data_IF_134584812589
#
_entry.id   IF_134584812589
#
_cell.length_a   1.000
_cell.length_b   1.000
_cell.length_c   1.000
_cell.angle_alpha   90.00
_cell.angle_beta   90.00
_cell.angle_gamma   90.00
#
_symmetry.space_group_name_H-M   'P 1'
#
loop_
_entity.id
_entity.type
_entity.pdbx_description
1 polymer ?
#
# COMPACT_ATOMS: atom_id res chain seq x y z
N UNK A 1 0.15 -29.60 -28.36
CA UNK A 1 1.16 -29.45 -27.37
C UNK A 1 2.39 -28.52 -28.06
N UNK A 2 3.06 -27.57 -27.75
CA UNK A 2 3.55 -27.69 -26.58
C UNK A 2 2.95 -25.73 -25.95
N UNK A 3 2.73 -25.81 -24.48
CA UNK A 3 2.25 -24.77 -23.56
C UNK A 3 3.69 -24.96 -22.63
N UNK A 4 4.58 -25.61 -23.12
CA UNK A 4 5.51 -26.25 -22.06
C UNK A 4 7.16 -25.56 -21.88
N UNK A 5 7.20 -24.43 -22.34
CA UNK A 5 8.64 -23.52 -21.50
C UNK A 5 8.35 -22.78 -22.08
N UNK A 6 8.12 -21.86 -21.68
CA UNK A 6 9.70 -20.78 -20.81
C UNK A 6 9.43 -20.61 -19.48
N UNK A 7 10.30 -20.79 -18.45
CA UNK A 7 10.18 -21.13 -16.80
C UNK A 7 11.82 -21.41 -16.26
N UNK A 8 12.63 -19.97 -17.05
CA UNK A 8 14.13 -19.57 -16.88
C UNK A 8 14.11 -18.36 -16.57
N UNK A 9 13.93 -17.66 -15.44
CA UNK A 9 15.15 -16.64 -14.70
C UNK A 9 15.07 -16.34 -13.87
N UNK A 10 16.07 -17.13 -12.39
CA UNK A 10 16.91 -16.28 -11.64
C UNK A 10 18.41 -16.53 -11.43
N UNK A 11 18.85 -17.45 -11.99
CA UNK A 11 20.37 -17.36 -12.43
C UNK A 11 21.13 -17.28 -13.28
N UNK A 12 20.59 -15.71 -14.39
CA UNK A 12 21.98 -15.55 -15.17
C UNK A 12 23.20 -14.71 -15.08
N UNK A 13 23.79 -15.59 -14.50
CA UNK A 13 25.24 -15.06 -13.93
C UNK A 13 25.92 -15.66 -15.58
N UNK A 14 25.83 -14.66 -16.65
CA UNK A 14 26.63 -14.85 -17.72
C UNK A 14 27.84 -14.99 -18.15
N UNK A 15 29.16 -15.15 -16.98
CA UNK A 15 29.78 -15.09 -17.06
C UNK A 15 30.63 -16.61 -16.21
N UNK A 16 30.15 -17.05 -15.59
CA UNK A 16 30.25 -18.35 -14.41
C UNK A 16 30.29 -19.68 -15.01
N UNK A 17 29.06 -20.40 -15.44
CA UNK A 17 29.64 -21.58 -16.59
C UNK A 17 28.97 -21.87 -17.35
N UNK A 18 29.86 -21.71 -18.75
CA UNK A 18 28.75 -21.59 -20.06
C UNK A 18 28.67 -23.62 -20.50
N UNK A 19 27.29 -24.02 -19.66
CA UNK A 19 26.58 -25.39 -20.26
C UNK A 19 25.94 -25.29 -21.66
N UNK A 20 25.83 -26.53 -22.26
CA UNK A 20 24.93 -26.41 -23.54
C UNK A 20 23.57 -25.77 -23.13
N UNK A 21 22.94 -25.93 -21.97
CA UNK A 21 21.62 -25.27 -21.90
C UNK A 21 21.47 -23.95 -22.23
N UNK A 22 22.62 -23.35 -21.75
CA UNK A 22 22.78 -21.40 -21.43
C UNK A 22 23.02 -20.94 -22.97
N UNK A 23 23.43 -21.75 -23.96
CA UNK A 23 23.72 -21.35 -25.47
C UNK A 23 22.37 -21.72 -26.09
N UNK A 24 21.36 -22.49 -25.83
CA UNK A 24 19.84 -23.05 -26.28
C UNK A 24 19.24 -21.70 -25.69
N UNK A 25 19.22 -21.23 -24.55
CA UNK A 25 18.37 -20.47 -23.85
C UNK A 25 18.73 -18.72 -25.12
N UNK A 26 19.95 -18.50 -25.18
CA UNK A 26 20.81 -17.01 -25.82
C UNK A 26 20.32 -17.16 -27.08
N UNK A 27 20.34 -18.71 -27.80
CA UNK A 27 20.04 -19.06 -29.48
C UNK A 27 18.52 -18.58 -29.40
N UNK A 28 17.84 -18.96 -28.55
CA UNK A 28 16.39 -18.89 -28.39
C UNK A 28 15.79 -17.21 -28.35
N UNK A 29 16.02 -16.85 -27.11
CA UNK A 29 16.25 -15.14 -26.77
C UNK A 29 16.71 -14.58 -28.57
N UNK A 30 18.14 -14.65 -29.13
CA UNK A 30 17.84 -13.97 -30.15
C UNK A 30 17.64 -14.25 -31.20
N UNK A 31 16.71 -15.39 -31.41
CA UNK A 31 15.58 -15.79 -32.55
C UNK A 31 14.38 -15.20 -32.26
N UNK A 32 13.75 -14.75 -30.94
CA UNK A 32 12.56 -14.40 -30.43
C UNK A 32 12.97 -12.37 -30.69
N UNK A 33 13.98 -12.32 -30.34
CA UNK A 33 14.28 -10.81 -30.65
C UNK A 33 14.18 -10.42 -32.15
N UNK A 34 14.69 -11.25 -32.88
CA UNK A 34 14.65 -11.56 -34.84
C UNK A 34 13.07 -11.17 -35.18
N UNK A 35 12.38 -12.21 -34.46
CA UNK A 35 11.17 -12.31 -35.00
C UNK A 35 10.31 -11.17 -33.93
N UNK A 36 11.22 -10.40 -33.51
CA UNK A 36 10.19 -8.88 -32.61
C UNK A 36 9.14 -9.04 -31.69
N UNK A 37 9.94 -10.22 -31.13
CA UNK A 37 9.07 -10.69 -29.85
C UNK A 37 9.97 -10.27 -29.06
N UNK A 38 9.14 -8.76 -27.84
CA UNK A 38 10.14 -8.44 -26.57
C UNK A 38 9.91 -10.01 -25.84
N UNK A 39 11.01 -9.82 -24.87
CA UNK A 39 10.72 -11.34 -23.56
C UNK A 39 9.62 -10.23 -22.95
N UNK A 40 8.51 -11.02 -22.82
CA UNK A 40 7.10 -10.43 -21.83
C UNK A 40 7.76 -10.53 -20.25
N UNK A 41 8.18 -9.23 -19.97
CA UNK A 41 8.42 -9.02 -18.31
C UNK A 41 7.65 -9.67 -18.01
N UNK A 42 8.32 -11.04 -16.93
CA UNK A 42 7.22 -11.99 -16.18
C UNK A 42 6.64 -11.01 -14.76
N UNK A 43 5.10 -10.94 -15.34
CA UNK A 43 4.23 -9.65 -14.41
C UNK A 43 4.46 -10.34 -13.03
N UNK A 44 4.38 -9.59 -12.02
CA UNK A 44 4.87 -9.74 -10.60
C UNK A 44 3.86 -10.75 -9.98
N UNK A 45 3.33 -11.82 -10.36
CA UNK A 45 2.27 -12.34 -10.13
C UNK A 45 1.92 -11.83 -8.48
N UNK A 46 0.39 -11.37 -7.80
CA UNK A 46 0.00 -11.90 -6.60
C UNK A 46 0.60 -12.66 -5.39
N UNK A 47 0.75 -14.13 -5.96
CA UNK A 47 1.03 -15.22 -5.11
C UNK A 47 2.89 -14.68 -4.60
N UNK A 48 3.64 -14.46 -5.80
CA UNK A 48 4.71 -13.74 -5.34
C UNK A 48 4.89 -12.90 -4.46
N UNK A 49 4.28 -12.09 -5.13
CA UNK A 49 4.36 -10.77 -3.35
C UNK A 49 3.68 -11.35 -2.30
N UNK A 50 2.64 -11.96 -2.66
CA UNK A 50 2.67 -12.50 -1.18
C UNK A 50 2.78 -13.11 -0.23
N UNK A 51 4.17 -14.12 -0.97
CA UNK A 51 4.95 -15.01 -0.44
C UNK A 51 6.64 -14.15 -0.01
N UNK A 52 6.47 -13.21 -0.92
CA UNK A 52 7.47 -11.57 -0.31
C UNK A 52 7.14 -11.29 0.49
N UNK A 53 5.90 -10.68 0.91
CA UNK A 53 5.28 -9.70 2.06
C UNK A 53 5.37 -10.50 3.26
N UNK A 54 4.54 -12.31 2.99
CA UNK A 54 4.61 -12.42 3.95
C UNK A 54 3.13 -11.99 5.22
N UNK A 55 3.32 -12.02 6.11
CA UNK A 55 2.86 -10.58 7.26
C UNK A 55 2.46 -9.39 6.85
N UNK A 56 3.27 -8.79 5.98
CA UNK A 56 3.21 -7.78 5.19
C UNK A 56 2.21 -7.35 4.30
N UNK A 57 1.65 -8.41 3.96
CA UNK A 57 0.89 -8.83 2.48
C UNK A 57 -0.93 -8.61 3.25
N UNK A 58 -1.76 -7.92 2.60
CA UNK A 58 -3.05 -7.83 3.21
C UNK A 58 -3.91 -7.60 1.76
N UNK A 59 -3.62 -8.73 1.36
CA UNK A 59 -4.70 -9.52 -0.11
C UNK A 59 -5.89 -9.54 -0.11
N UNK A 60 -6.64 -10.33 -0.85
CA UNK A 60 -8.30 -10.56 -0.81
C UNK A 60 -8.54 -11.37 0.15
N UNK A 61 -7.93 -12.08 0.59
CA UNK A 61 -8.27 -13.15 1.99
C UNK A 61 -8.69 -12.30 3.34
N UNK A 62 -7.60 -11.60 3.84
CA UNK A 62 -7.16 -10.65 4.73
C UNK A 62 -8.53 -9.23 4.17
N UNK A 63 -9.13 -8.79 3.33
CA UNK A 63 -10.03 -7.62 3.00
C UNK A 63 -11.27 -8.26 2.74
N UNK A 64 -11.39 -9.69 2.54
CA UNK A 64 -12.62 -9.90 2.75
C UNK A 64 -13.39 -10.12 4.67
N UNK A 65 -12.35 -10.61 5.51
CA UNK A 65 -12.31 -10.82 6.60
C UNK A 65 -12.10 -9.15 7.56
N UNK A 66 -11.37 -8.53 6.90
CA UNK A 66 -11.44 -7.30 7.72
C UNK A 66 -12.89 -6.47 7.06
N UNK A 67 -13.16 -6.41 6.03
CA UNK A 67 -14.75 -5.77 5.50
C UNK A 67 -16.06 -6.62 5.82
N UNK A 68 -15.98 -7.73 5.96
CA UNK A 68 -16.70 -8.74 6.33
C UNK A 68 -17.91 -8.93 5.36
N UNK A 69 -17.07 -9.02 3.99
CA UNK A 69 -18.12 -9.09 2.95
C UNK A 69 -17.17 -9.84 1.99
N UNK A 70 -17.47 -11.05 1.59
CA UNK A 70 -16.73 -11.46 0.24
C UNK A 70 -16.56 -10.39 -1.09
N UNK A 71 -15.61 -10.45 -1.69
CA UNK A 71 -15.50 -10.20 -3.01
C UNK A 71 -16.21 -10.90 -4.08
N UNK A 72 -16.62 -10.17 -4.79
CA UNK A 72 -17.68 -10.97 -5.97
C UNK A 72 -16.42 -11.07 -7.31
N UNK A 73 -16.36 -12.10 -8.05
CA UNK A 73 -15.40 -12.42 -9.00
C UNK A 73 -14.68 -11.29 -9.63
N UNK A 74 -16.01 -10.36 -10.06
CA UNK A 74 -15.40 -9.19 -10.75
C UNK A 74 -14.29 -8.25 -10.26
N UNK A 75 -14.93 -7.91 -8.95
CA UNK A 75 -13.89 -7.00 -7.64
C UNK A 75 -12.65 -7.75 -8.13
N UNK A 76 -12.80 -9.16 -7.63
CA UNK A 76 -11.41 -9.66 -7.76
C UNK A 76 -10.28 -9.67 -9.25
N UNK A 77 -11.11 -9.93 -10.21
CA UNK A 77 -10.39 -9.83 -11.62
C UNK A 77 -9.81 -8.28 -11.52
N UNK A 78 -10.83 -7.05 -11.44
CA UNK A 78 -10.77 -5.63 -11.05
C UNK A 78 -9.04 -5.56 -10.04
N UNK A 79 -9.15 -6.57 -9.05
CA UNK A 79 -8.12 -6.39 -8.18
C UNK A 79 -6.48 -6.77 -8.76
N UNK A 80 -6.96 -7.50 -9.47
CA UNK A 80 -5.52 -8.33 -10.20
C UNK A 80 -5.38 -7.29 -11.61
N UNK A 81 -5.83 -6.87 -12.22
CA UNK A 81 -6.13 -5.51 -12.95
C UNK A 81 -4.87 -4.47 -12.71
N UNK A 82 -5.82 -3.75 -11.23
CA UNK A 82 -5.03 -2.59 -10.49
C UNK A 82 -3.94 -3.18 -10.64
N UNK A 83 -3.68 -4.20 -9.93
CA UNK A 83 -2.15 -4.56 -9.46
C UNK A 83 -1.44 -4.75 -10.32
N UNK A 84 -1.42 -5.28 -11.70
CA UNK A 84 -0.35 -5.21 -12.58
C UNK A 84 -0.41 -3.85 -13.57
N UNK A 85 -1.47 -2.96 -13.83
CA UNK A 85 -1.61 -1.43 -14.16
C UNK A 85 -0.59 -0.85 -13.17
N UNK A 86 -0.46 -1.06 -11.87
CA UNK A 86 0.28 -0.84 -10.68
C UNK A 86 1.86 -0.93 -11.36
N UNK A 87 2.24 -2.26 -11.13
CA UNK A 87 3.39 -3.10 -11.58
C UNK A 87 4.08 -2.43 -12.67
N UNK A 88 3.41 -2.00 -14.03
CA UNK A 88 3.72 -1.38 -14.97
C UNK A 88 3.80 0.24 -14.81
N UNK A 89 2.90 0.64 -14.77
CA UNK A 89 3.14 2.18 -14.25
C UNK A 89 4.12 2.93 -13.53
N UNK A 90 4.51 2.24 -12.23
CA UNK A 90 5.67 2.37 -10.91
C UNK A 90 6.80 1.69 -11.65
N UNK A 91 6.78 0.67 -12.60
CA UNK A 91 8.09 -0.24 -12.88
C UNK A 91 8.63 -0.84 -11.88
N UNK A 92 7.70 -1.32 -10.76
CA UNK A 92 7.93 -2.78 -10.09
C UNK A 92 8.64 -3.53 -10.58
N UNK A 93 9.45 -3.86 -9.62
CA UNK A 93 10.08 -5.08 -9.76
C UNK A 93 10.96 -5.87 -8.62
N UNK A 94 11.07 -7.37 -8.47
CA UNK A 94 10.98 -7.97 -7.27
C UNK A 94 12.16 -7.22 -6.52
N UNK A 95 13.63 -7.12 -6.83
CA UNK A 95 14.64 -6.65 -6.37
C UNK A 95 13.57 -4.75 -5.53
N UNK A 96 13.11 -4.23 -6.19
CA UNK A 96 12.36 -3.08 -5.53
C UNK A 96 11.09 -3.23 -4.69
N UNK A 97 10.34 -4.34 -4.59
CA UNK A 97 9.90 -4.70 -3.20
C UNK A 97 10.57 -5.79 -2.95
N UNK A 98 11.92 -6.34 -2.80
CA UNK A 98 12.53 -6.73 -1.17
C UNK A 98 13.14 -5.17 -1.08
N UNK A 99 13.44 -4.87 -1.60
CA UNK A 99 13.63 -3.35 -0.68
C UNK A 99 12.47 -2.41 -0.06
N UNK A 100 11.46 -2.61 -0.79
CA UNK A 100 10.37 -1.98 0.41
C UNK A 100 10.36 -2.97 1.39
N UNK A 101 10.04 -4.24 1.38
CA UNK A 101 10.08 -4.76 2.33
C UNK A 101 10.75 -4.72 3.25
N UNK A 102 11.76 -5.16 3.14
CA UNK A 102 13.41 -4.70 4.40
C UNK A 102 13.35 -3.47 4.85
N UNK A 103 12.49 -2.30 4.23
CA UNK A 103 12.54 -1.13 4.79
C UNK A 103 11.32 -0.70 5.80
N UNK A 104 10.51 -2.07 5.90
CA UNK A 104 9.12 -2.09 6.57
C UNK A 104 7.68 -1.54 5.92
N UNK A 105 7.91 -1.84 4.56
CA UNK A 105 6.55 -1.34 3.72
C UNK A 105 5.65 -2.79 3.69
N UNK A 106 4.72 -2.57 3.93
CA UNK A 106 3.42 -3.16 3.59
C UNK A 106 2.75 -3.21 2.18
N UNK A 107 2.10 -4.22 1.86
CA UNK A 107 1.28 -4.39 0.16
C UNK A 107 -0.07 -4.15 1.09
N UNK A 108 -0.98 -3.41 0.43
CA UNK A 108 -2.80 -3.43 0.99
C UNK A 108 -3.78 -3.32 -0.04
N UNK A 109 -4.22 -4.26 0.03
CA UNK A 109 -5.66 -4.18 -0.77
C UNK A 109 -6.38 -3.30 -0.16
N UNK A 110 -7.05 -2.36 -0.53
CA UNK A 110 -7.89 -1.02 -0.11
C UNK A 110 -9.39 -1.35 -0.92
N UNK A 111 -10.23 -1.79 -0.15
CA UNK A 111 -11.64 -2.10 -0.65
C UNK A 111 -12.42 -0.70 -0.21
N UNK A 112 -13.58 -0.21 -0.91
CA UNK A 112 -14.49 1.06 -0.80
C UNK A 112 -15.40 0.85 -0.22
N UNK A 113 -15.63 -0.29 0.12
CA UNK A 113 -17.61 -1.12 0.97
C UNK A 113 -17.07 -1.79 1.82
N UNK A 114 -17.66 -1.79 3.39
CA UNK A 114 -18.08 -2.98 4.05
C UNK A 114 -19.10 -3.24 4.08
N UNK A 115 -19.57 -4.53 4.90
CA UNK A 115 -20.53 -5.55 4.75
C UNK A 115 -20.81 -4.38 6.04
N UNK A 116 -22.19 -4.34 5.88
CA UNK A 116 -23.71 -3.58 6.81
C UNK A 116 -23.60 -4.07 8.32
N UNK A 117 -24.25 -3.59 9.50
CA UNK A 117 -24.29 -4.39 10.73
C UNK A 117 -24.69 -6.03 10.74
N UNK A 118 -26.01 -5.53 10.05
CA UNK A 118 -26.85 -6.90 9.40
C UNK A 118 -26.22 -7.74 8.15
N UNK A 119 -26.65 -8.69 7.95
CA UNK A 119 -26.73 -9.70 6.82
C UNK A 119 -27.41 -9.10 5.99
N UNK A 120 -28.27 -8.12 5.92
CA UNK A 120 -29.52 -7.79 5.03
C UNK A 120 -29.10 -5.81 4.87
N UNK A 121 -28.78 -5.69 5.82
CA UNK A 121 -28.01 -4.09 5.52
C UNK A 121 -27.30 -3.85 4.24
N UNK A 122 -27.52 -2.31 3.59
CA UNK A 122 -26.95 -2.23 2.74
C UNK A 122 -25.12 -2.00 3.25
N UNK A 123 -24.26 -2.18 2.08
CA UNK A 123 -22.82 -1.87 2.24
C UNK A 123 -22.98 -0.70 3.11
N UNK A 124 -21.27 -0.32 3.40
CA UNK A 124 -21.87 1.13 4.29
C UNK A 124 -20.16 1.49 3.13
N UNK A 125 -19.96 2.24 2.75
CA UNK A 125 -18.63 3.43 2.07
C UNK A 125 -17.64 3.19 3.38
N UNK A 126 -16.23 2.97 2.72
CA UNK A 126 -15.54 3.17 4.13
C UNK A 126 -15.17 4.67 3.86
N UNK A 127 -15.73 5.27 5.33
CA UNK A 127 -14.86 6.55 5.56
C UNK A 127 -15.07 6.43 7.24
N UNK A 128 -13.68 7.63 7.22
CA UNK A 128 -13.35 7.47 9.05
C UNK A 128 -14.82 7.33 10.03
N UNK A 129 -15.79 7.70 9.77
CA UNK A 129 -16.92 7.47 10.62
C UNK A 129 -17.71 5.90 10.41
N UNK A 130 -17.43 5.39 9.12
CA UNK A 130 -18.31 4.52 9.46
C UNK A 130 -16.92 3.29 9.46
N UNK A 131 -15.76 3.55 9.55
CA UNK A 131 -14.60 2.57 10.03
C UNK A 131 -14.68 2.47 11.17
N UNK A 132 -15.24 3.74 12.97
CA UNK A 132 -15.19 4.14 13.87
C UNK A 132 -16.12 3.71 14.69
N UNK A 133 -17.60 3.42 13.67
CA UNK A 133 -18.82 2.83 13.76
C UNK A 133 -18.79 1.27 13.83
N UNK A 134 -17.90 0.51 13.05
CA UNK A 134 -17.27 -0.98 12.76
C UNK A 134 -16.57 -1.38 13.75
N UNK A 135 -15.86 -0.58 13.95
CA UNK A 135 -14.58 -0.76 14.66
C UNK A 135 -14.38 -0.26 16.28
N UNK A 136 -14.93 -0.74 17.13
CA UNK A 136 -14.79 0.27 18.33
C UNK A 136 -13.28 0.24 18.94
N UNK A 137 -12.24 0.75 17.90
CA UNK A 137 -10.98 0.91 18.41
C UNK A 137 -10.29 2.14 17.67
N UNK A 138 -11.03 3.17 18.01
CA UNK A 138 -10.55 4.44 17.87
C UNK A 138 -11.28 5.20 19.28
N UNK A 139 -10.47 6.39 19.43
CA UNK A 139 -10.52 7.39 20.56
C UNK A 139 -11.85 7.72 20.21
N UNK A 140 -12.27 8.14 21.54
CA UNK A 140 -13.62 8.53 21.77
C UNK A 140 -13.20 10.31 21.36
N UNK A 141 -13.16 10.70 20.02
CA UNK A 141 -13.30 11.80 19.50
C UNK A 141 -14.63 12.62 18.76
N UNK A 142 -15.12 13.46 18.95
CA UNK A 142 -16.06 14.17 18.36
C UNK A 142 -15.81 14.98 17.17
N UNK A 143 -14.70 15.95 17.38
CA UNK A 143 -14.39 16.66 16.74
C UNK A 143 -14.47 17.07 14.86
N UNK A 144 -13.99 15.90 14.39
CA UNK A 144 -14.23 15.81 13.06
C UNK A 144 -15.67 15.24 12.55
N UNK A 145 -16.90 15.28 13.96
CA UNK A 145 -17.90 14.57 13.48
C UNK A 145 -18.55 15.60 11.81
N UNK A 146 -18.07 16.77 12.16
CA UNK A 146 -18.80 17.37 10.97
C UNK A 146 -17.68 17.88 9.64
N UNK A 147 -16.59 17.67 9.82
CA UNK A 147 -15.37 17.48 9.08
C UNK A 147 -15.33 16.37 7.20
N UNK A 148 -15.23 17.49 6.52
CA UNK A 148 -15.83 16.87 5.15
C UNK A 148 -14.84 15.34 4.95
N UNK A 149 -13.67 15.19 5.39
CA UNK A 149 -12.60 14.11 4.92
C UNK A 149 -13.12 12.90 6.30
N UNK A 150 -14.08 13.22 6.89
CA UNK A 150 -14.24 12.51 7.88
C UNK A 150 -15.75 11.16 6.99
N UNK A 151 -16.28 12.19 5.98
CA UNK A 151 -17.08 11.07 4.97
C UNK A 151 -16.37 10.95 3.74
N UNK A 152 -15.09 11.30 3.05
CA UNK A 152 -14.66 11.31 2.17
C UNK A 152 -14.42 9.16 2.07
N UNK A 153 -15.25 8.62 1.65
CA UNK A 153 -15.08 7.60 0.84
C UNK A 153 -13.60 7.03 0.22
N UNK A 154 -12.97 6.11 0.59
CA UNK A 154 -12.24 4.93 -0.50
C UNK A 154 -12.43 4.76 -1.80
N UNK A 155 -12.13 5.04 -2.42
CA UNK A 155 -12.79 5.02 -3.84
C UNK A 155 -12.56 3.31 -4.33
N UNK A 156 -13.22 2.64 -4.85
CA UNK A 156 -13.73 1.50 -5.41
C UNK A 156 -12.59 0.23 -4.84
N UNK A 157 -11.94 -0.27 -5.58
CA UNK A 157 -10.52 -1.71 -5.11
C UNK A 157 -9.46 -0.73 -5.27
N UNK A 158 -8.52 -0.37 -4.63
CA UNK A 158 -7.44 -0.32 -4.76
C UNK A 158 -5.69 -0.82 -4.38
N UNK A 159 -4.72 -0.84 -4.89
CA UNK A 159 -3.52 -1.32 -4.38
C UNK A 159 -2.77 0.09 -3.21
N UNK A 160 -2.48 -0.05 -2.23
CA UNK A 160 -1.07 0.54 -2.01
C UNK A 160 -0.04 -0.17 -1.70
N UNK A 161 1.10 0.00 -1.66
CA UNK A 161 2.44 -0.01 -1.22
C UNK A 161 2.67 1.41 0.01
N UNK A 162 2.54 0.71 1.04
CA UNK A 162 2.66 2.12 2.39
C UNK A 162 3.80 1.60 3.17
N UNK A 163 4.94 2.49 3.68
CA UNK A 163 5.27 2.01 4.96
C UNK A 163 4.54 1.98 6.03
N UNK A 164 4.96 1.22 7.28
CA UNK A 164 4.27 0.44 8.06
C UNK A 164 4.08 1.76 9.77
N UNK A 165 5.73 2.00 9.00
CA UNK A 165 5.90 3.38 10.52
C UNK A 165 6.79 4.78 9.32
N UNK A 166 6.35 6.19 10.37
CA UNK A 166 7.31 6.92 9.79
C UNK A 166 8.77 6.76 9.05
N UNK A 167 8.55 7.78 8.10
CA UNK A 167 10.26 8.01 7.47
C UNK A 167 11.06 8.43 8.53
N UNK A 168 12.38 7.67 9.22
CA UNK A 168 12.84 8.64 10.27
C UNK A 168 13.32 9.89 9.49
N UNK A 169 13.52 10.30 8.91
CA UNK A 169 14.36 11.54 8.59
C UNK A 169 12.84 12.57 8.22
N UNK A 170 11.76 12.11 8.24
CA UNK A 170 10.18 13.41 8.41
C UNK A 170 9.98 13.60 9.98
N UNK A 171 11.14 13.04 10.63
CA UNK A 171 10.49 13.05 12.30
C UNK A 171 10.97 14.58 12.69
N UNK A 172 10.56 15.94 13.26
CA UNK A 172 10.67 16.86 13.49
C UNK A 172 11.22 17.63 12.66
N UNK A 173 10.74 17.72 11.93
CA UNK A 173 10.61 18.59 10.49
C UNK A 173 8.79 19.13 9.92
N UNK A 174 8.66 20.14 9.80
CA UNK A 174 7.43 20.50 9.34
C UNK A 174 6.87 20.21 8.40
N UNK A 175 5.66 20.57 7.65
CA UNK A 175 4.86 19.72 6.53
C UNK A 175 5.56 19.92 5.05
N UNK A 176 6.10 20.94 4.82
CA UNK A 176 7.04 21.32 3.66
C UNK A 176 8.07 20.55 3.33
N UNK A 177 9.11 20.63 4.75
CA UNK A 177 10.30 20.16 4.77
C UNK A 177 10.06 18.62 4.55
N UNK A 178 8.97 17.85 5.25
CA UNK A 178 8.53 16.47 4.92
C UNK A 178 8.36 16.21 3.60
N UNK A 179 7.42 17.02 3.00
CA UNK A 179 7.34 17.05 1.60
C UNK A 179 8.68 16.96 0.44
N UNK A 180 9.63 17.79 0.78
CA UNK A 180 10.94 17.42 -0.07
C UNK A 180 11.71 16.45 0.75
N UNK A 181 11.50 15.70 1.70
CA UNK A 181 12.16 14.37 1.61
C UNK A 181 11.22 13.57 1.12
N UNK A 182 10.26 13.35 0.84
CA UNK A 182 9.22 12.53 0.30
C UNK A 182 9.87 12.36 -1.51
N UNK A 183 10.42 13.91 -1.71
CA UNK A 183 10.64 13.61 -3.33
C UNK A 183 11.86 13.20 -3.97
N UNK A 184 12.74 13.63 -2.77
CA UNK A 184 14.23 12.87 -2.42
C UNK A 184 14.00 11.13 -1.89
N UNK A 185 13.27 10.94 -1.48
CA UNK A 185 12.78 9.08 -1.36
C UNK A 185 12.42 8.76 -2.40
N UNK A 186 11.46 9.70 -2.74
CA UNK A 186 10.98 9.18 -4.70
C UNK A 186 12.02 8.86 -5.55
N UNK A 187 13.21 9.56 -5.79
CA UNK A 187 14.48 9.94 -6.14
C UNK A 187 15.32 8.47 -5.89
N UNK A 188 15.80 8.43 -4.54
CA UNK A 188 16.61 7.31 -4.14
C UNK A 188 15.96 5.69 -4.46
N UNK A 189 15.08 5.74 -4.81
CA UNK A 189 14.43 4.54 -4.69
C UNK A 189 13.79 4.16 -6.66
N UNK A 190 14.59 5.14 -7.22
CA UNK A 190 14.00 5.09 -9.00
C UNK A 190 12.32 5.21 -9.41
N UNK A 191 11.78 5.82 -8.41
CA UNK A 191 10.24 6.20 -8.85
C UNK A 191 10.11 7.00 -9.11
N UNK A 192 9.11 7.78 -9.91
CA UNK A 192 8.78 8.75 -10.23
C UNK A 192 8.00 9.48 -9.47
N UNK A 193 8.41 10.93 -8.84
CA UNK A 193 7.69 11.81 -7.14
C UNK A 193 6.47 11.54 -7.42
N UNK A 194 5.24 11.35 -9.05
CA UNK A 194 4.40 11.38 -8.68
C UNK A 194 3.16 10.15 -7.82
N UNK A 195 4.07 9.30 -8.08
CA UNK A 195 3.83 8.18 -7.26
C UNK A 195 4.22 7.93 -5.63
N UNK A 196 4.68 8.66 -5.52
CA UNK A 196 4.73 8.63 -4.25
C UNK A 196 4.47 10.20 -3.48
N UNK A 197 2.94 9.33 -2.31
CA UNK A 197 2.51 10.66 -2.16
C UNK A 197 2.15 10.53 -0.33
N UNK A 198 1.43 11.48 0.29
CA UNK A 198 0.87 10.94 1.58
C UNK A 198 -0.10 10.15 1.48
N UNK A 199 -0.42 9.59 2.45
CA UNK A 199 -2.01 8.78 2.30
C UNK A 199 -2.99 9.91 3.00
N UNK A 200 -4.15 9.45 2.81
CA UNK A 200 -5.25 10.21 2.96
C UNK A 200 -5.59 9.81 4.50
N UNK A 201 -6.62 10.30 5.35
CA UNK A 201 -6.88 9.94 6.63
C UNK A 201 -7.41 8.31 6.66
N UNK A 202 -8.48 8.55 5.81
CA UNK A 202 -9.70 7.12 5.74
C UNK A 202 -8.33 6.11 5.32
N UNK A 203 -7.56 6.33 4.54
CA UNK A 203 -6.56 5.13 4.13
C UNK A 203 -5.79 4.48 5.12
N UNK A 204 -4.92 6.23 5.80
CA UNK A 204 -3.98 5.66 7.49
C UNK A 204 -5.38 4.82 8.06
N UNK A 205 -6.21 5.22 8.47
CA UNK A 205 -6.96 4.42 9.20
C UNK A 205 -7.23 3.03 8.93
N UNK A 206 -7.90 2.74 7.25
CA UNK A 206 -8.08 1.18 6.28
C UNK A 206 -6.46 0.56 7.21
N UNK A 207 -5.71 1.04 6.89
CA UNK A 207 -4.18 0.15 6.89
C UNK A 207 -3.99 -0.14 8.13
N UNK A 208 -4.12 0.67 9.32
CA UNK A 208 -4.11 0.42 10.43
C UNK A 208 -4.92 -0.58 11.07
N UNK A 209 -6.09 -0.76 11.09
CA UNK A 209 -7.14 -1.10 11.14
C UNK A 209 -7.23 -2.75 10.58
N UNK A 210 -7.07 -2.46 9.31
CA UNK A 210 -6.59 -3.89 8.47
C UNK A 210 -5.68 -4.86 8.68
N UNK A 211 -4.19 -3.92 9.11
CA UNK A 211 -3.43 -4.50 9.76
C UNK A 211 -3.19 -5.36 11.04
N UNK A 212 -4.02 -4.56 11.67
CA UNK A 212 -4.33 -4.96 13.05
C UNK A 212 -5.38 -6.24 13.54
N UNK A 213 -6.23 -6.06 12.46
CA UNK A 213 -7.61 -7.43 12.26
C UNK A 213 -6.52 -8.88 11.92
N UNK A 214 -5.50 -8.37 10.53
CA UNK A 214 -4.79 -9.41 10.04
C UNK A 214 -3.53 -9.89 10.63
N UNK A 215 -3.50 -9.61 11.47
CA UNK A 215 -2.02 -10.24 12.47
C UNK A 215 -2.13 -9.47 13.96
N UNK A 216 -2.75 -8.53 14.05
CA UNK A 216 -2.99 -8.46 15.32
C UNK A 216 -1.74 -7.68 16.23
N UNK A 217 -0.96 -7.10 15.66
CA UNK A 217 0.02 -5.94 15.61
C UNK A 217 -0.32 -4.60 15.49
N UNK A 218 -0.07 -3.79 16.28
CA UNK A 218 -0.42 -2.08 16.09
C UNK A 218 1.17 -1.90 15.35
N UNK A 219 0.87 -0.80 14.38
CA UNK A 219 0.99 0.02 13.42
C UNK A 219 1.41 1.35 13.86
N UNK A 220 2.09 2.37 14.09
CA UNK A 220 1.95 3.56 14.37
C UNK A 220 1.92 3.85 15.99
N UNK A 221 1.62 3.23 16.72
CA UNK A 221 1.58 2.67 18.32
C UNK A 221 1.59 4.42 18.76
N UNK A 222 2.88 5.09 18.97
CA UNK A 222 3.13 5.90 18.91
C UNK A 222 3.72 7.04 18.15
N UNK A 223 2.94 6.86 16.91
CA UNK A 223 3.48 8.31 16.23
C UNK A 223 2.27 8.52 15.15
N UNK A 224 2.28 9.50 14.63
CA UNK A 224 1.33 9.99 13.65
C UNK A 224 1.76 10.02 11.99
N UNK A 225 0.93 9.58 11.59
CA UNK A 225 0.69 10.05 10.26
C UNK A 225 0.28 10.86 9.76
N UNK A 226 1.14 12.28 9.07
CA UNK A 226 0.90 13.30 8.75
C UNK A 226 0.43 13.26 7.07
N UNK A 227 -1.28 13.58 7.16
CA UNK A 227 -1.60 13.33 6.05
C UNK A 227 -1.65 14.15 4.77
N UNK A 228 -2.01 14.17 3.25
CA UNK A 228 -2.71 15.20 2.24
C UNK A 228 -3.66 16.19 2.86
N UNK A 229 -4.23 15.59 3.56
CA UNK A 229 -5.66 16.20 3.82
C UNK A 229 -5.71 17.62 4.62
N UNK A 230 -6.22 18.10 4.49
CA UNK A 230 -6.50 19.38 5.69
C UNK A 230 -7.70 19.63 6.39
N UNK A 231 -8.18 19.98 7.82
CA UNK A 231 -9.44 20.24 7.87
C UNK A 231 -9.77 21.60 7.86
N UNK A 232 -11.04 21.67 7.96
CA UNK A 232 -12.14 22.98 7.53
C UNK A 232 -11.02 24.36 7.72
N UNK A 233 -10.67 24.04 9.37
CA UNK A 233 -9.84 25.15 10.05
C UNK A 233 -8.21 25.32 9.32
N UNK A 234 -7.99 24.16 8.02
CA UNK A 234 -6.72 25.08 7.80
C UNK A 234 -5.51 24.13 7.87
N UNK A 235 -6.28 23.41 9.23
CA UNK A 235 -4.39 22.59 9.65
C UNK A 235 -4.78 21.13 9.41
N UNK A 236 -3.55 20.79 9.14
CA UNK A 236 -3.31 19.04 8.23
C UNK A 236 -3.67 17.80 9.23
N UNK A 237 -4.93 17.06 8.74
CA UNK A 237 -5.19 16.05 9.44
C UNK A 237 -3.86 14.86 9.54
N UNK A 238 -3.69 14.40 10.74
CA UNK A 238 -3.05 13.55 11.03
C UNK A 238 -3.46 11.94 11.85
N UNK A 239 -3.52 10.91 11.89
CA UNK A 239 -3.98 9.48 12.13
C UNK A 239 -2.87 8.54 12.57
N UNK A 240 -2.79 8.25 13.51
CA UNK A 240 -2.10 7.10 14.64
C UNK A 240 -2.13 6.91 15.85
N UNK A 241 -1.12 7.15 16.20
CA UNK A 241 -1.19 6.97 17.85
C UNK A 241 -2.00 5.73 18.68
N UNK A 242 -1.97 4.61 17.66
CA UNK A 242 -2.46 3.38 18.10
C UNK A 242 -2.33 2.52 19.10
N UNK A 243 -3.10 3.01 20.01
CA UNK A 243 -2.46 2.64 21.31
C UNK A 243 -3.51 1.60 22.12
N UNK A 244 -3.60 1.35 23.61
CA UNK A 244 -4.77 0.19 24.11
C UNK A 244 -6.01 1.63 24.01
N UNK A 245 -5.83 2.83 23.75
CA UNK A 245 -7.01 3.45 23.85
C UNK A 245 -7.68 3.50 22.09
N UNK A 246 -7.16 3.45 21.41
CA UNK A 246 -7.61 3.06 20.14
C UNK A 246 -6.56 3.70 19.16
N UNK A 247 -7.68 4.49 18.08
CA UNK A 247 -6.58 4.86 16.94
C UNK A 247 -7.38 6.55 16.90
N UNK A 248 -5.92 6.99 16.81
CA UNK A 248 -6.28 8.95 17.24
C UNK A 248 -6.63 8.95 15.52
N UNK A 249 -7.45 10.42 15.70
CA UNK A 249 -7.43 10.99 14.28
C UNK A 249 -7.05 12.47 15.20
N UNK A 250 -6.36 13.47 14.63
CA UNK A 250 -5.80 14.88 15.20
C UNK A 250 -5.61 15.70 13.98
N UNK A 251 -5.06 16.99 14.21
CA UNK A 251 -4.55 17.45 13.55
C UNK A 251 -3.49 18.34 13.63
N UNK A 252 -2.59 19.17 12.97
CA UNK A 252 -1.39 20.13 13.15
C UNK A 252 -1.47 21.67 12.46
N UNK A 253 -0.85 22.07 12.66
CA UNK A 253 -0.54 23.34 12.33
C UNK A 253 0.79 22.95 11.03
N UNK A 254 0.80 23.91 9.50
CA UNK A 254 2.11 23.42 8.83
C UNK A 254 3.25 23.71 9.36
N UNK A 255 3.51 24.43 10.23
CA UNK A 255 4.66 24.57 11.04
C UNK A 255 5.11 23.49 12.06
N UNK A 256 3.97 22.90 12.79
CA UNK A 256 4.57 21.44 13.59
C UNK A 256 5.51 21.50 13.13
N UNK A 257 6.87 20.71 14.35
CA UNK A 257 7.91 19.60 14.11
C UNK A 257 7.96 18.55 15.14
N UNK A 258 6.61 18.10 15.61
CA UNK A 258 6.77 17.16 16.64
C UNK A 258 7.39 15.99 16.38
N UNK A 259 8.21 15.40 17.26
CA UNK A 259 9.29 14.33 16.76
C UNK A 259 8.44 12.97 17.08
N UNK A 260 6.93 12.65 17.27
CA UNK A 260 6.04 11.70 17.26
C UNK A 260 5.68 11.75 15.68
N UNK A 261 5.63 13.12 14.70
CA UNK A 261 4.80 13.41 13.75
C UNK A 261 5.89 13.11 12.39
N UNK A 262 5.39 12.84 11.20
CA UNK A 262 6.44 12.23 9.88
C UNK A 262 5.32 11.79 9.14
N UNK A 263 5.70 11.07 7.89
CA UNK A 263 5.21 10.76 7.13
C UNK A 263 5.72 9.28 6.84
N UNK A 264 4.53 8.34 6.64
CA UNK A 264 4.62 7.19 6.05
C UNK A 264 3.76 7.12 4.66
N UNK A 265 5.32 7.19 3.74
CA UNK A 265 5.14 7.23 2.02
C UNK A 265 4.45 6.02 1.54
N UNK A 266 3.48 6.46 0.68
CA UNK A 266 2.52 5.25 0.11
C UNK A 266 2.77 5.61 -1.69
N UNK A 267 2.47 4.22 -2.29
CA UNK A 267 2.42 4.47 -4.05
C UNK A 267 1.38 3.52 -3.87
#
# INVERSE_FOLDING_TARGET
MPFEAYKIYQEYEPDKYKTSTQEKVARALAEAKKEGFEPVKEALDFNEVRELFENDFIGIEEVEKFTGRPLTPEEKRIAEEKWQKKVEEQGLTKESLEQLKQEGFMVVLRAGALAGKEKKDKEMPVTIKNLRKKFPLFYNQDWYNNEQFADEALSGLDWGIVKKELLDETRSKNWDEQEEILKTWAESHGVDEKFVRRRTPTEVAYDVLAYFQARNQKILEKDWDWTSVQSSGGKFVLVGYFDSDGLGVFYDARDDRGSFLGVCPAR
#
